data_IF_675551773533
#
_entry.id   IF_675551773533
#
_cell.length_a   1.000
_cell.length_b   1.000
_cell.length_c   1.000
_cell.angle_alpha   90.00
_cell.angle_beta   90.00
_cell.angle_gamma   90.00
#
_symmetry.space_group_name_H-M   'P 1'
#
loop_
_entity.id
_entity.type
_entity.pdbx_description
1 polymer ?
#
# COMPACT_ATOMS: atom_id res chain seq x y z
N UNK A 1 36.11 13.40 5.82
CA UNK A 1 35.89 14.49 6.23
C UNK A 1 36.54 12.86 7.81
N UNK A 2 37.11 13.71 8.56
CA UNK A 2 37.48 12.95 10.35
C UNK A 2 36.17 13.23 11.11
N UNK A 3 36.06 12.38 12.04
CA UNK A 3 35.05 12.22 13.03
C UNK A 3 34.68 13.82 13.75
N UNK A 4 35.95 14.35 14.53
CA UNK A 4 36.18 15.61 14.65
C UNK A 4 36.15 17.25 14.32
N UNK A 5 35.69 16.56 12.75
CA UNK A 5 35.34 18.19 11.39
C UNK A 5 33.90 17.85 11.77
N UNK A 6 32.82 16.71 11.66
CA UNK A 6 31.38 16.70 11.67
C UNK A 6 31.13 17.20 13.06
N UNK A 7 32.11 16.81 14.35
CA UNK A 7 31.75 17.29 15.45
C UNK A 7 31.58 18.91 15.31
N UNK A 8 32.83 19.44 14.61
CA UNK A 8 32.55 21.10 14.61
C UNK A 8 31.50 21.62 14.05
N UNK A 9 31.01 20.68 12.76
CA UNK A 9 30.04 21.19 11.68
C UNK A 9 28.73 21.13 12.44
N UNK A 10 28.34 20.32 13.73
CA UNK A 10 27.61 20.65 14.59
C UNK A 10 27.31 22.34 14.98
N UNK A 11 27.85 22.74 15.13
CA UNK A 11 28.12 24.39 15.29
C UNK A 11 27.45 25.49 14.09
N UNK A 12 27.99 24.75 13.21
CA UNK A 12 27.75 25.76 11.59
C UNK A 12 26.38 26.38 11.86
N UNK A 13 26.09 27.46 11.05
CA UNK A 13 24.98 28.35 11.20
C UNK A 13 23.67 27.95 10.41
N UNK A 14 24.36 27.63 8.99
CA UNK A 14 23.78 26.96 8.25
C UNK A 14 22.64 25.17 8.47
N UNK A 15 21.70 24.91 8.48
CA UNK A 15 20.99 24.47 9.19
C UNK A 15 21.23 22.96 8.00
N UNK A 16 21.56 23.04 6.95
CA UNK A 16 22.07 21.74 5.92
C UNK A 16 23.29 21.29 6.27
N UNK A 17 24.18 22.47 6.75
CA UNK A 17 25.74 21.59 7.32
C UNK A 17 25.57 20.74 8.55
N UNK A 18 24.79 21.48 9.38
CA UNK A 18 24.28 20.63 10.73
C UNK A 18 23.60 19.41 10.48
N UNK A 19 22.80 19.53 9.95
CA UNK A 19 21.96 18.06 9.31
C UNK A 19 23.03 17.17 8.59
N UNK A 20 24.11 17.05 7.54
CA UNK A 20 24.97 16.23 6.85
C UNK A 20 25.81 15.80 8.11
N UNK A 21 26.34 16.82 9.20
CA UNK A 21 26.98 16.13 9.91
C UNK A 21 26.53 15.55 11.07
N UNK A 22 25.06 15.72 11.18
CA UNK A 22 24.29 14.96 12.08
C UNK A 22 24.13 13.30 11.38
N UNK A 23 24.09 12.88 10.04
CA UNK A 23 23.98 12.13 9.43
C UNK A 23 25.29 11.33 9.38
N UNK A 24 25.97 11.67 9.41
CA UNK A 24 27.52 11.39 9.31
C UNK A 24 27.97 10.69 10.63
N UNK A 25 27.74 11.58 11.73
CA UNK A 25 27.90 11.15 13.08
C UNK A 25 27.24 9.87 13.37
N UNK A 26 25.77 9.62 13.04
CA UNK A 26 25.08 8.47 13.25
C UNK A 26 25.60 7.24 12.51
N UNK A 27 25.97 7.67 11.14
CA UNK A 27 26.43 6.57 10.26
C UNK A 27 27.69 5.71 10.89
N UNK A 28 29.21 7.00 11.29
CA UNK A 28 30.09 6.49 11.76
C UNK A 28 30.05 5.80 12.98
N UNK A 29 29.21 4.78 13.78
CA UNK A 29 28.81 4.35 14.76
C UNK A 29 29.69 4.80 16.26
N UNK A 30 30.22 5.98 16.15
CA UNK A 30 31.50 6.06 17.27
C UNK A 30 30.62 6.60 18.37
N UNK A 31 31.09 5.81 18.84
CA UNK A 31 30.60 6.07 20.82
C UNK A 31 30.80 7.82 21.50
N UNK A 32 31.88 8.38 21.00
CA UNK A 32 32.28 9.69 21.11
C UNK A 32 31.12 10.49 20.35
N UNK A 33 30.77 10.21 19.81
CA UNK A 33 29.37 11.47 19.21
C UNK A 33 28.18 11.83 19.46
N UNK A 34 27.90 10.50 20.80
CA UNK A 34 26.83 10.62 21.57
C UNK A 34 26.88 11.98 22.15
N UNK A 35 27.56 12.37 23.05
CA UNK A 35 27.39 13.89 24.28
C UNK A 35 27.29 15.23 23.23
N UNK A 36 28.16 14.90 21.57
CA UNK A 36 27.51 16.18 20.68
C UNK A 36 25.89 15.84 20.59
N UNK A 37 25.90 14.99 19.69
CA UNK A 37 24.46 14.47 19.35
C UNK A 37 23.47 15.19 20.41
N UNK A 38 23.41 14.31 21.75
CA UNK A 38 22.99 14.71 22.89
C UNK A 38 22.67 16.51 23.29
N UNK A 39 23.59 17.46 22.95
CA UNK A 39 23.80 18.28 22.58
C UNK A 39 22.92 18.93 21.87
N UNK A 40 22.97 18.88 20.85
CA UNK A 40 22.43 18.88 19.58
C UNK A 40 20.76 18.51 19.82
N UNK A 41 20.39 17.91 20.28
CA UNK A 41 19.20 17.51 20.46
C UNK A 41 18.35 18.25 21.36
N UNK A 42 19.21 18.78 22.60
CA UNK A 42 18.45 19.44 23.63
C UNK A 42 18.71 20.88 22.79
N UNK A 43 19.31 21.79 21.73
CA UNK A 43 19.66 22.63 21.92
C UNK A 43 19.84 23.22 20.34
N UNK A 44 19.25 22.87 19.67
CA UNK A 44 19.27 23.26 18.36
C UNK A 44 17.69 24.05 17.92
N UNK A 45 18.13 25.00 17.34
CA UNK A 45 16.25 25.73 17.09
C UNK A 45 15.51 24.82 16.09
N UNK A 46 15.86 24.21 15.43
CA UNK A 46 15.63 23.23 13.83
C UNK A 46 14.90 22.01 14.87
N UNK A 47 13.56 21.78 14.93
CA UNK A 47 12.68 20.63 15.65
C UNK A 47 13.24 19.46 14.82
N UNK A 48 13.58 19.60 13.25
CA UNK A 48 13.68 17.83 12.63
C UNK A 48 15.09 17.61 12.74
N UNK A 49 15.98 18.65 13.17
CA UNK A 49 17.26 18.53 13.42
C UNK A 49 17.72 17.44 14.78
N UNK A 50 16.87 18.02 15.89
CA UNK A 50 16.80 17.70 17.62
C UNK A 50 16.46 16.54 16.88
N UNK A 51 15.17 15.64 16.27
CA UNK A 51 14.96 14.34 16.32
C UNK A 51 15.93 13.41 14.99
N UNK A 52 16.10 13.90 14.10
CA UNK A 52 17.36 13.06 13.50
C UNK A 52 18.69 13.05 14.43
N UNK A 53 19.17 14.08 15.37
CA UNK A 53 20.03 13.53 16.42
C UNK A 53 19.78 12.98 17.23
N UNK A 54 18.42 12.87 17.50
CA UNK A 54 18.20 11.42 18.47
C UNK A 54 17.97 10.09 17.97
N UNK A 55 17.64 10.59 16.76
CA UNK A 55 17.67 9.24 15.52
C UNK A 55 19.20 8.64 15.41
N UNK A 56 20.09 9.43 15.37
CA UNK A 56 21.62 9.29 15.03
C UNK A 56 22.19 8.75 16.35
N UNK A 57 21.82 9.49 17.88
CA UNK A 57 22.14 8.76 19.08
C UNK A 57 21.66 7.31 19.14
N UNK A 58 20.40 6.90 18.97
CA UNK A 58 20.48 5.21 19.12
C UNK A 58 20.93 4.65 18.00
N UNK A 59 20.60 4.64 16.99
CA UNK A 59 21.65 3.87 16.06
C UNK A 59 23.21 3.55 16.47
N UNK A 60 24.02 4.67 17.00
CA UNK A 60 24.89 4.77 17.62
C UNK A 60 24.88 3.25 18.58
N UNK A 61 23.99 3.78 19.68
CA UNK A 61 23.97 2.43 21.25
C UNK A 61 23.73 1.17 20.54
N UNK A 62 22.69 1.28 19.09
CA UNK A 62 22.35 -0.15 18.86
C UNK A 62 23.72 -1.00 18.26
N UNK A 63 24.53 -0.09 17.31
CA UNK A 63 25.38 -0.67 16.43
C UNK A 63 26.75 -1.01 17.79
N UNK A 64 27.06 0.13 18.99
CA UNK A 64 27.82 -0.30 20.05
C UNK A 64 27.41 -1.98 21.15
N UNK A 65 26.21 -1.92 20.49
CA UNK A 65 25.59 -2.89 21.87
C UNK A 65 26.35 -4.61 20.45
N UNK A 66 25.72 -4.46 19.62
CA UNK A 66 26.00 -5.76 18.34
C UNK A 66 27.68 -6.17 18.65
N UNK A 67 28.32 -5.48 19.37
CA UNK A 67 29.67 -5.25 19.00
C UNK A 67 30.26 -5.52 20.53
N UNK A 68 29.48 -6.10 21.29
CA UNK A 68 30.37 -6.99 22.62
C UNK A 68 30.76 -8.20 22.33
N UNK A 69 31.80 -8.52 22.39
CA UNK A 69 32.32 -9.90 22.60
C UNK A 69 31.30 -10.65 23.27
N UNK A 70 30.69 -11.95 22.48
CA UNK A 70 29.80 -12.89 23.52
C UNK A 70 30.60 -13.37 24.67
N UNK A 71 30.37 -12.99 26.47
CA UNK A 71 30.86 -13.71 27.30
C UNK A 71 31.02 -15.12 27.22
N UNK A 72 32.28 -16.06 27.46
CA UNK A 72 32.79 -17.52 27.64
C UNK A 72 31.72 -18.04 28.26
N UNK A 73 31.11 -19.11 27.16
CA UNK A 73 29.88 -19.74 28.04
C UNK A 73 30.17 -20.18 29.22
N UNK A 74 29.08 -20.45 30.22
CA UNK A 74 29.49 -20.59 31.71
C UNK A 74 29.77 -22.30 31.69
N UNK A 75 31.17 -22.20 32.29
CA UNK A 75 31.62 -23.89 32.70
C UNK A 75 30.85 -24.52 33.65
N UNK A 76 29.91 -25.33 32.88
CA UNK A 76 28.63 -26.76 33.45
C UNK A 76 29.89 -27.39 34.31
N UNK A 77 30.97 -27.68 33.90
CA UNK A 77 31.86 -28.90 34.54
C UNK A 77 31.19 -28.53 35.83
N UNK A 78 31.22 -27.67 37.26
CA UNK A 78 30.87 -27.48 38.37
C UNK A 78 29.50 -28.06 38.68
N UNK A 79 28.62 -27.95 37.99
CA UNK A 79 26.95 -28.50 38.97
C UNK A 79 27.02 -29.84 38.24
N UNK A 80 27.22 -30.67 39.29
CA UNK A 80 27.21 -32.10 39.02
C UNK A 80 26.19 -32.58 40.30
N UNK A 81 24.72 -32.87 39.76
CA UNK A 81 23.17 -33.51 40.23
C UNK A 81 23.29 -34.27 40.73
N UNK A 82 23.70 -34.40 42.08
CA UNK A 82 23.38 -35.46 42.63
C UNK A 82 22.27 -35.44 42.96
N UNK A 83 20.97 -36.03 42.54
CA UNK A 83 19.34 -36.39 42.65
C UNK A 83 19.45 -37.11 44.32
N UNK A 84 18.54 -36.47 45.02
CA UNK A 84 18.75 -37.01 46.50
C UNK A 84 17.11 -37.85 46.24
N UNK A 85 17.12 -39.35 46.03
CA UNK A 85 16.14 -39.84 46.94
C UNK A 85 15.80 -39.64 48.28
N UNK A 86 15.42 -39.43 48.50
CA UNK A 86 13.96 -40.30 50.02
C UNK A 86 12.64 -39.20 50.49
N UNK A 87 12.30 -40.26 50.94
CA UNK A 87 11.33 -39.74 51.32
C UNK A 87 11.31 -38.76 52.78
N UNK A 88 10.84 -38.10 52.70
CA UNK A 88 9.78 -37.17 54.42
C UNK A 88 8.61 -36.88 54.88
N UNK A 89 8.56 -37.83 55.67
CA UNK A 89 7.62 -37.77 56.75
C UNK A 89 7.93 -36.92 57.94
N UNK A 90 7.69 -35.61 58.40
CA UNK A 90 8.16 -35.08 59.36
C UNK A 90 6.92 -33.63 59.78
N UNK A 91 6.24 -34.62 60.60
CA UNK A 91 5.28 -33.30 61.26
C UNK A 91 6.68 -32.47 62.57
N UNK A 92 6.99 -31.19 62.16
CA UNK A 92 7.25 -30.01 63.35
C UNK A 92 5.83 -29.27 63.41
N UNK A 93 5.79 -29.74 64.80
CA UNK A 93 4.73 -29.12 65.47
C UNK A 93 5.00 -27.44 66.27
N UNK A 94 4.37 -26.84 65.64
CA UNK A 94 4.99 -24.69 65.60
C UNK A 94 4.93 -24.54 67.21
N UNK A 95 5.88 -24.06 67.70
CA UNK A 95 5.45 -23.58 68.96
C UNK A 95 4.13 -22.52 69.44
N UNK A 96 3.17 -22.60 70.65
CA UNK A 96 2.25 -22.65 71.44
C UNK A 96 2.43 -20.88 71.47
N UNK A 97 3.16 -19.88 71.16
CA UNK A 97 3.15 -18.07 71.29
C UNK A 97 2.52 -17.53 70.21
N UNK A 98 2.47 -18.70 69.06
CA UNK A 98 1.82 -17.70 67.69
C UNK A 98 0.19 -18.00 67.41
N UNK A 99 -0.38 -18.65 68.56
CA UNK A 99 -1.74 -18.34 69.30
C UNK A 99 -2.25 -16.66 70.08
N UNK A 100 -2.29 -15.63 69.45
CA UNK A 100 -3.13 -15.12 70.23
C UNK A 100 -3.49 -13.80 69.20
N UNK A 101 -4.90 -13.83 69.09
CA UNK A 101 -5.72 -13.23 68.50
C UNK A 101 -5.12 -11.55 68.11
N UNK A 102 -5.99 -11.63 66.48
CA UNK A 102 -6.42 -10.39 65.90
C UNK A 102 -7.48 -10.76 64.40
N UNK A 103 -8.23 -10.45 64.30
CA UNK A 103 -9.93 -10.63 63.74
C UNK A 103 -9.56 -10.80 62.30
N UNK A 104 -10.75 -11.79 61.93
CA UNK A 104 -10.80 -12.56 60.73
C UNK A 104 -10.93 -11.68 59.31
N UNK A 105 -10.15 -11.40 58.70
CA UNK A 105 -10.75 -11.64 57.31
C UNK A 105 -10.43 -12.49 56.39
N UNK A 106 -11.18 -13.12 56.07
CA UNK A 106 -10.95 -14.90 55.33
C UNK A 106 -10.67 -14.22 53.86
N UNK A 107 -9.37 -14.50 53.11
CA UNK A 107 -9.29 -14.64 51.95
C UNK A 107 -9.14 -15.72 51.23
N UNK A 108 -10.47 -16.55 50.82
CA UNK A 108 -10.37 -17.49 50.39
C UNK A 108 -8.79 -17.64 49.54
N UNK A 109 -8.35 -18.60 49.92
CA UNK A 109 -7.09 -19.67 48.76
C UNK A 109 -7.75 -20.27 47.95
N UNK A 110 -8.26 -19.76 46.97
CA UNK A 110 -8.71 -20.18 45.72
C UNK A 110 -8.00 -21.19 45.24
N UNK A 111 -7.89 -22.88 44.69
CA UNK A 111 -6.74 -23.21 43.84
C UNK A 111 -6.61 -23.08 43.15
N UNK A 112 -4.94 -22.74 42.51
CA UNK A 112 -4.44 -22.58 41.51
C UNK A 112 -5.52 -22.59 40.77
N UNK A 113 -6.42 -21.80 39.54
CA UNK A 113 -6.49 -22.16 38.40
C UNK A 113 -5.72 -22.41 37.12
N UNK A 114 -5.72 -23.72 36.96
CA UNK A 114 -4.77 -24.00 35.48
C UNK A 114 -5.39 -23.01 34.67
N UNK A 115 -4.36 -22.45 34.80
CA UNK A 115 -4.04 -21.30 33.48
C UNK A 115 -3.89 -21.97 31.81
N UNK A 116 -4.90 -21.94 30.94
CA UNK A 116 -4.96 -22.10 29.45
C UNK A 116 -3.70 -21.55 28.67
N UNK A 117 -3.11 -21.80 28.15
CA UNK A 117 -2.12 -21.72 26.87
C UNK A 117 -2.97 -20.50 26.31
N UNK A 118 -3.65 -20.15 25.91
CA UNK A 118 -4.06 -19.24 25.16
C UNK A 118 -4.21 -17.91 25.69
N UNK A 119 -4.50 -18.18 27.14
CA UNK A 119 -4.71 -17.08 28.14
C UNK A 119 -3.18 -16.55 28.56
N UNK A 120 -1.78 -17.00 28.81
CA UNK A 120 -0.23 -16.93 28.82
C UNK A 120 -0.28 -16.24 27.23
N UNK A 121 -0.66 -16.73 25.97
CA UNK A 121 -0.60 -16.07 24.82
C UNK A 121 -1.06 -14.65 24.75
N UNK A 122 -2.01 -14.56 25.27
CA UNK A 122 -2.82 -12.88 25.37
C UNK A 122 -2.00 -12.31 26.36
N UNK A 123 -1.93 -12.49 27.34
CA UNK A 123 -1.30 -12.06 28.15
C UNK A 123 0.13 -11.61 27.76
N UNK A 124 1.11 -12.01 27.05
CA UNK A 124 1.86 -12.05 26.39
C UNK A 124 1.50 -10.75 25.19
N UNK A 125 1.02 -10.54 24.51
CA UNK A 125 0.27 -9.81 23.54
C UNK A 125 0.28 -8.24 24.10
N UNK A 126 -0.76 -8.67 25.40
CA UNK A 126 -0.85 -7.63 25.98
C UNK A 126 0.48 -6.55 26.85
N UNK A 127 1.74 -7.66 27.33
CA UNK A 127 2.26 -6.60 27.65
C UNK A 127 3.09 -6.23 26.72
N UNK A 128 3.21 -6.91 25.08
CA UNK A 128 4.40 -5.95 23.71
C UNK A 128 2.81 -4.67 23.89
N UNK A 129 1.95 -5.18 23.70
CA UNK A 129 1.13 -3.78 23.49
C UNK A 129 1.33 -2.20 24.80
N UNK A 130 2.08 -2.69 25.90
CA UNK A 130 2.32 -2.31 26.96
C UNK A 130 3.80 -1.25 26.58
N UNK A 131 4.90 -2.17 26.10
CA UNK A 131 5.71 -2.28 25.66
C UNK A 131 5.54 -0.83 24.80
N UNK A 132 5.22 -1.14 23.26
CA UNK A 132 4.90 -0.08 22.63
C UNK A 132 4.29 1.14 22.92
N UNK A 133 3.03 0.55 23.63
CA UNK A 133 2.58 2.36 24.48
C UNK A 133 3.39 3.12 25.13
N UNK A 134 4.62 2.22 26.22
CA UNK A 134 5.76 3.31 26.80
C UNK A 134 6.75 4.24 25.61
N UNK A 135 7.03 3.21 24.84
CA UNK A 135 7.75 3.84 23.74
C UNK A 135 6.93 5.34 22.98
N UNK A 136 5.73 5.49 22.94
CA UNK A 136 4.93 6.33 23.01
C UNK A 136 4.28 7.80 23.63
N UNK A 137 5.10 7.39 25.47
CA UNK A 137 5.01 7.80 26.49
C UNK A 137 3.36 8.33 26.79
N UNK A 138 2.98 7.04 26.57
CA UNK A 138 1.17 6.86 27.06
C UNK A 138 1.32 6.20 28.48
N UNK A 139 1.54 6.86 29.79
CA UNK A 139 1.65 5.83 30.64
C UNK A 139 0.03 5.34 31.21
N UNK A 140 -0.69 5.85 31.03
CA UNK A 140 -2.07 5.41 31.35
C UNK A 140 -2.80 4.13 30.19
N UNK A 141 -2.29 4.29 28.98
CA UNK A 141 -2.10 2.96 28.40
C UNK A 141 -1.25 1.53 28.73
N UNK A 142 -0.17 1.83 29.23
CA UNK A 142 1.02 1.13 29.34
C UNK A 142 0.56 0.57 30.73
N UNK A 143 -0.29 1.46 32.01
CA UNK A 143 -1.21 0.60 32.94
C UNK A 143 -2.00 -0.32 32.68
N UNK A 144 -2.79 0.39 31.68
CA UNK A 144 -4.14 -0.46 31.06
C UNK A 144 -3.64 -1.64 30.82
N UNK A 145 -2.88 -2.16 29.60
CA UNK A 145 -2.03 -3.06 28.77
C UNK A 145 -1.54 -3.86 29.99
N UNK A 146 -0.70 -3.50 31.10
CA UNK A 146 -0.28 -4.64 31.97
C UNK A 146 -1.29 -5.23 32.96
N UNK A 147 -2.14 -4.08 33.35
CA UNK A 147 -3.46 -5.07 34.45
C UNK A 147 -3.98 -6.06 33.82
N UNK A 148 -4.37 -5.96 32.36
CA UNK A 148 -4.90 -6.67 31.43
C UNK A 148 -4.49 -8.15 30.98
N UNK A 149 -3.06 -8.04 31.06
CA UNK A 149 -2.05 -8.93 31.05
C UNK A 149 -1.97 -9.47 32.31
N UNK A 150 -2.23 -8.71 33.85
CA UNK A 150 -2.21 -9.55 35.12
C UNK A 150 -3.61 -10.30 35.13
N UNK A 151 -3.91 -10.10 35.01
CA UNK A 151 -5.28 -10.52 34.93
C UNK A 151 -6.08 -11.87 34.34
N UNK A 152 -5.51 -12.23 33.04
CA UNK A 152 -5.14 -12.92 32.44
C UNK A 152 -3.57 -14.41 32.71
N UNK A 153 -3.35 -13.74 32.93
CA UNK A 153 -1.55 -14.53 33.50
C UNK A 153 -1.24 -14.26 34.60
N UNK A 154 -1.82 -14.27 35.77
CA UNK A 154 -0.90 -13.93 37.33
C UNK A 154 0.53 -14.41 37.37
N UNK A 155 0.83 -15.49 36.89
CA UNK A 155 2.47 -15.86 37.15
C UNK A 155 3.22 -14.41 36.14
N UNK A 156 2.58 -13.44 35.22
CA UNK A 156 3.68 -12.20 34.18
C UNK A 156 3.99 -11.44 35.46
N UNK A 157 3.68 -11.63 36.35
CA UNK A 157 4.26 -10.46 37.74
C UNK A 157 6.21 -11.51 37.73
N UNK A 158 6.31 -12.46 37.77
CA UNK A 158 7.80 -13.18 37.37
C UNK A 158 8.78 -12.70 36.31
N UNK A 159 7.50 -11.49 35.26
CA UNK A 159 8.90 -11.41 33.87
C UNK A 159 9.56 -9.87 34.17
N UNK A 160 10.89 -10.16 33.97
CA UNK A 160 11.42 -8.76 34.81
C UNK A 160 11.13 -7.45 33.52
N UNK A 161 10.76 -7.88 32.69
CA UNK A 161 10.44 -6.70 31.95
C UNK A 161 8.63 -5.92 32.52
N UNK A 162 8.31 -6.78 32.56
CA UNK A 162 6.76 -6.75 33.15
C UNK A 162 7.24 -5.68 34.68
N UNK A 163 7.38 -6.28 35.32
CA UNK A 163 8.28 -5.49 36.93
C UNK A 163 8.26 -4.58 36.62
N UNK A 164 9.60 -4.27 35.47
CA UNK A 164 10.55 -2.82 35.22
C UNK A 164 9.24 -1.72 34.89
N UNK A 165 8.17 -2.34 33.81
CA UNK A 165 7.24 -1.52 33.51
C UNK A 165 6.34 -0.90 34.82
N UNK A 166 6.02 -2.03 34.93
CA UNK A 166 5.01 -1.75 36.08
C UNK A 166 5.37 -0.71 37.80
N UNK A 167 6.83 -1.23 38.10
CA UNK A 167 7.52 -0.44 38.80
C UNK A 167 7.33 1.59 38.53
N UNK A 168 7.57 1.62 37.32
CA UNK A 168 7.90 2.94 36.38
C UNK A 168 6.28 3.59 36.28
N UNK A 169 4.99 2.66 36.16
CA UNK A 169 4.21 2.99 35.91
C UNK A 169 3.67 3.63 37.70
N UNK A 170 3.89 3.17 38.62
CA UNK A 170 2.73 2.65 39.73
C UNK A 170 3.97 3.42 40.26
N UNK A 171 5.40 3.98 39.85
CA UNK A 171 5.87 4.34 41.07
C UNK A 171 6.66 3.57 42.25
N UNK A 172 6.31 2.60 42.44
CA UNK A 172 6.34 1.49 43.40
C UNK A 172 7.93 0.65 43.30
N UNK A 173 8.41 0.09 44.51
CA UNK A 173 9.30 -0.83 44.16
C UNK A 173 9.33 -2.06 43.30
N UNK A 174 9.91 -2.65 42.35
CA UNK A 174 9.62 -3.94 42.10
C UNK A 174 8.68 -4.81 42.46
N UNK A 175 9.08 -5.01 43.55
CA UNK A 175 8.60 -6.47 44.63
C UNK A 175 7.42 -5.74 44.56
N UNK A 176 6.91 -4.60 44.68
CA UNK A 176 5.28 -4.21 45.24
C UNK A 176 4.41 -3.81 43.94
N UNK A 177 5.07 -3.56 43.03
CA UNK A 177 4.69 -2.80 41.72
C UNK A 177 3.42 -3.60 41.35
N UNK A 178 3.28 -5.21 41.21
CA UNK A 178 2.37 -5.80 40.88
C UNK A 178 0.76 -5.63 41.43
N UNK A 179 1.09 -5.37 42.93
CA UNK A 179 -0.30 -5.23 43.91
C UNK A 179 -0.34 -3.66 44.06
N UNK A 180 0.62 -2.82 43.95
CA UNK A 180 -0.20 -1.22 43.41
C UNK A 180 -1.26 -0.99 42.28
N UNK A 181 -0.05 -1.80 40.86
CA UNK A 181 -0.83 -2.21 39.76
C UNK A 181 -2.48 -2.13 40.11
N UNK A 182 -2.84 -3.67 40.72
CA UNK A 182 -4.04 -4.40 40.98
C UNK A 182 -4.99 -3.38 42.01
N UNK A 183 -4.08 -2.11 42.36
CA UNK A 183 -5.50 -1.37 42.81
C UNK A 183 -5.05 0.18 42.75
N UNK A 184 -4.67 0.10 41.59
CA UNK A 184 -4.42 1.82 41.03
C UNK A 184 -6.10 1.63 40.37
N UNK A 185 -6.52 2.57 40.62
CA UNK A 185 -7.85 2.87 39.68
C UNK A 185 -7.62 3.44 38.08
N UNK A 186 -7.41 2.97 37.38
CA UNK A 186 -7.18 3.21 36.32
C UNK A 186 -8.63 3.98 35.51
N UNK A 187 -8.75 5.09 35.57
CA UNK A 187 -9.89 5.22 35.32
C UNK A 187 -10.97 4.88 33.86
N UNK A 188 -11.71 4.15 33.97
CA UNK A 188 -12.18 3.88 32.92
C UNK A 188 -12.80 4.36 31.58
N UNK A 189 -11.92 4.09 30.40
CA UNK A 189 -11.64 5.08 29.36
C UNK A 189 -13.58 4.83 28.94
N UNK A 190 -14.17 6.01 29.37
CA UNK A 190 -15.29 5.87 29.21
C UNK A 190 -15.65 5.88 27.38
N UNK A 191 -16.44 4.49 27.63
CA UNK A 191 -16.51 4.30 25.81
C UNK A 191 -17.05 4.95 24.65
N UNK A 192 -15.74 5.40 23.73
CA UNK A 192 -16.51 6.60 23.00
C UNK A 192 -15.55 7.98 23.53
N UNK A 193 -14.41 8.56 23.49
CA UNK A 193 -13.86 9.56 23.13
C UNK A 193 -14.75 9.35 21.33
N UNK A 194 -15.09 10.72 21.32
CA UNK A 194 -15.49 11.47 20.02
C UNK A 194 -14.43 11.15 19.30
N UNK A 195 -14.65 10.16 17.80
CA UNK A 195 -13.11 9.88 17.38
C UNK A 195 -12.32 11.01 16.56
N UNK A 196 -11.49 11.69 17.83
CA UNK A 196 -10.48 12.18 17.79
C UNK A 196 -9.41 11.30 16.70
N UNK A 197 -9.63 11.88 15.42
CA UNK A 197 -8.91 11.36 13.94
C UNK A 197 -7.63 11.34 14.44
N UNK A 198 -7.07 9.83 14.89
CA UNK A 198 -5.19 9.54 14.97
C UNK A 198 -4.84 10.35 13.82
N UNK A 199 -4.38 11.56 14.28
CA UNK A 199 -3.50 12.36 13.53
C UNK A 199 -1.80 11.45 13.21
N UNK A 200 -2.21 10.46 12.26
CA UNK A 200 -1.56 9.62 11.94
C UNK A 200 -0.13 10.50 10.65
N UNK A 201 -0.39 11.93 11.07
CA UNK A 201 0.52 12.39 10.03
C UNK A 201 1.60 13.15 10.71
N UNK A 202 2.58 11.58 10.45
CA UNK A 202 4.31 11.59 11.60
C UNK A 202 4.74 10.95 10.09
N UNK A 203 4.08 10.43 8.81
CA UNK A 203 5.02 10.11 8.19
C UNK A 203 4.79 11.34 6.48
N UNK A 204 6.10 11.99 6.79
CA UNK A 204 5.71 13.00 5.94
C UNK A 204 5.73 12.19 4.13
N UNK A 205 5.25 12.68 3.30
CA UNK A 205 5.18 12.37 2.02
C UNK A 205 6.16 12.66 1.01
N UNK A 206 7.43 11.72 0.94
CA UNK A 206 8.25 12.19 -0.33
C UNK A 206 9.59 13.10 0.21
N UNK A 207 10.79 12.39 0.57
CA UNK A 207 11.97 13.02 0.55
C UNK A 207 12.30 12.76 -1.41
N UNK A 208 13.60 13.84 -1.50
CA UNK A 208 13.67 13.78 -2.90
C UNK A 208 14.02 12.98 -3.90
N UNK A 209 13.87 11.49 -3.46
CA UNK A 209 13.78 10.99 -4.57
C UNK A 209 12.51 10.21 -5.12
N UNK A 210 11.63 10.36 -4.46
CA UNK A 210 9.70 10.83 -5.03
C UNK A 210 9.63 11.19 -6.34
N UNK A 211 10.24 13.03 -6.61
CA UNK A 211 10.45 13.14 -7.49
C UNK A 211 10.89 12.49 -9.14
N UNK A 212 11.73 11.80 -8.76
CA UNK A 212 12.34 10.82 -9.96
C UNK A 212 11.71 9.89 -10.51
N UNK A 213 10.89 8.94 -9.77
CA UNK A 213 10.14 7.86 -10.19
C UNK A 213 8.87 8.34 -11.31
N UNK A 214 8.17 9.24 -10.86
CA UNK A 214 6.65 9.34 -11.17
C UNK A 214 7.20 9.88 -13.17
N UNK A 215 8.21 10.89 -13.48
CA UNK A 215 8.21 11.10 -14.75
C UNK A 215 8.49 9.38 -15.75
N UNK A 216 8.97 8.28 -15.20
CA UNK A 216 9.29 7.05 -15.36
C UNK A 216 8.01 6.55 -15.80
N UNK A 217 7.61 6.53 -14.53
CA UNK A 217 6.43 5.41 -14.90
C UNK A 217 5.09 6.70 -15.83
N UNK A 218 5.05 7.74 -16.11
CA UNK A 218 4.45 8.37 -17.07
C UNK A 218 4.63 8.33 -18.41
N UNK A 219 6.29 7.80 -18.59
CA UNK A 219 6.38 7.58 -19.92
C UNK A 219 6.38 6.46 -19.88
N UNK A 220 6.90 5.44 -19.24
CA UNK A 220 6.27 4.30 -19.82
C UNK A 220 4.85 3.54 -20.11
N UNK A 221 3.78 4.69 -19.00
CA UNK A 221 2.32 4.39 -18.99
C UNK A 221 2.22 5.03 -20.98
N UNK A 222 3.02 6.05 -21.12
CA UNK A 222 2.70 6.85 -22.43
C UNK A 222 3.09 5.88 -24.04
N UNK A 223 4.46 5.31 -23.28
CA UNK A 223 4.75 4.59 -24.58
C UNK A 223 4.11 2.91 -24.85
N UNK A 224 3.75 2.67 -23.53
CA UNK A 224 2.74 1.31 -23.83
C UNK A 224 0.96 2.09 -24.23
N UNK A 225 0.80 2.56 -24.29
CA UNK A 225 -0.17 3.09 -25.13
C UNK A 225 -0.17 3.49 -26.62
N UNK A 226 0.92 4.47 -26.32
CA UNK A 226 1.09 4.81 -27.93
C UNK A 226 1.37 3.69 -28.79
N UNK A 227 2.27 2.50 -28.30
CA UNK A 227 2.36 1.26 -28.97
C UNK A 227 1.10 0.66 -29.44
N UNK A 228 0.12 0.11 -28.14
CA UNK A 228 -0.95 -0.60 -28.73
C UNK A 228 -2.34 0.30 -29.44
N UNK A 229 -1.86 1.64 -29.27
CA UNK A 229 -3.20 2.34 -30.28
C UNK A 229 -2.37 2.45 -31.70
N UNK A 230 -1.25 2.46 -31.94
CA UNK A 230 -0.51 2.87 -32.89
C UNK A 230 -0.77 1.22 -33.66
N UNK A 231 -0.93 -0.13 -32.99
CA UNK A 231 -0.31 -1.19 -33.31
C UNK A 231 -2.85 -1.73 -33.77
N UNK A 232 -3.19 -1.14 -33.01
CA UNK A 232 -4.70 -0.79 -33.29
C UNK A 232 -5.49 -0.19 -34.21
N UNK A 233 -4.41 0.49 -34.68
CA UNK A 233 -4.92 1.86 -35.37
C UNK A 233 -4.36 1.13 -37.09
N UNK A 234 -2.99 -0.06 -36.99
CA UNK A 234 -2.82 -0.45 -38.33
C UNK A 234 -3.43 -1.85 -38.41
N UNK A 235 -4.11 -2.67 -37.63
CA UNK A 235 -4.99 -3.33 -37.71
C UNK A 235 -6.09 -3.35 -38.15
N UNK A 236 -6.55 -2.31 -37.58
CA UNK A 236 -8.12 -1.86 -38.26
C UNK A 236 -7.74 -1.51 -39.91
N UNK A 237 -6.69 -0.56 -40.27
CA UNK A 237 -6.49 -0.28 -41.19
C UNK A 237 -6.38 -1.32 -42.57
N UNK A 238 -5.35 -2.78 -41.83
CA UNK A 238 -4.99 -4.05 -42.43
C UNK A 238 -6.62 -4.75 -42.45
N UNK A 239 -7.24 -4.72 -41.19
CA UNK A 239 -8.67 -4.98 -41.70
C UNK A 239 -10.05 -4.74 -42.46
N UNK A 240 -9.68 -3.17 -42.82
CA UNK A 240 -10.22 -2.69 -43.55
C UNK A 240 -9.95 -2.79 -44.91
N UNK A 241 -8.50 -2.73 -45.36
CA UNK A 241 -8.31 -3.28 -46.45
C UNK A 241 -8.73 -4.69 -47.23
N UNK A 242 -8.93 -6.14 -46.08
CA UNK A 242 -9.18 -7.24 -46.12
C UNK A 242 -11.37 -6.87 -46.47
N UNK A 243 -11.62 -6.73 -45.51
CA UNK A 243 -13.26 -6.56 -45.92
C UNK A 243 -13.76 -5.49 -47.00
N UNK A 244 -13.46 -4.67 -46.74
CA UNK A 244 -13.36 -4.33 -48.35
C UNK A 244 -14.11 -5.45 -50.08
N UNK A 245 -12.65 -6.26 -49.34
CA UNK A 245 -12.98 -7.61 -50.56
C UNK A 245 -14.10 -8.45 -50.15
N UNK A 246 -14.86 -8.45 -49.24
CA UNK A 246 -15.47 -9.44 -48.46
C UNK A 246 -16.99 -8.73 -48.06
N UNK A 247 -17.05 -7.66 -48.24
CA UNK A 247 -18.71 -7.39 -48.06
C UNK A 247 -19.24 -7.41 -49.39
N UNK A 248 -19.28 -8.29 -50.14
CA UNK A 248 -20.18 -8.91 -51.05
C UNK A 248 -20.90 -9.83 -50.92
N UNK A 249 -21.88 -10.00 -49.62
CA UNK A 249 -23.10 -10.58 -49.33
C UNK A 249 -23.90 -10.04 -48.90
N UNK A 250 -24.08 -8.82 -49.25
CA UNK A 250 -25.72 -8.12 -49.65
C UNK A 250 -26.44 -7.61 -50.38
N UNK A 251 -25.37 -8.57 -51.96
CA UNK A 251 -26.36 -8.25 -52.69
C UNK A 251 -25.62 -6.57 -53.56
N UNK A 252 -24.78 -6.09 -52.55
CA UNK A 252 -24.32 -4.82 -53.18
C UNK A 252 -22.25 -5.38 -53.65
N UNK A 253 -22.07 -5.30 -54.61
CA UNK A 253 -20.70 -5.88 -55.09
C UNK A 253 -20.16 -4.42 -55.55
N UNK A 254 -19.36 -4.34 -54.58
CA UNK A 254 -18.30 -2.88 -54.68
C UNK A 254 -17.01 -3.63 -55.79
N UNK A 255 -16.72 -3.33 -56.86
CA UNK A 255 -15.73 -3.93 -57.79
C UNK A 255 -15.05 -2.44 -58.46
N UNK A 256 -13.25 -2.94 -58.14
CA UNK A 256 -12.41 -1.84 -58.91
C UNK A 256 -12.50 -1.80 -60.55
N UNK A 257 -13.24 -0.76 -60.97
CA UNK A 257 -13.08 -0.72 -62.35
C UNK A 257 -11.51 -0.93 -63.03
N UNK A 258 -11.76 -1.04 -64.84
CA UNK A 258 -10.28 -0.66 -64.97
C UNK A 258 -9.52 0.87 -65.38
N UNK A 259 -10.13 1.80 -64.82
CA UNK A 259 -9.44 2.86 -64.64
C UNK A 259 -8.67 3.36 -62.73
N UNK A 260 -9.52 2.42 -61.77
CA UNK A 260 -8.93 2.26 -60.70
C UNK A 260 -10.15 3.23 -59.62
N UNK A 261 -11.09 3.32 -60.28
CA UNK A 261 -12.27 3.51 -59.40
C UNK A 261 -12.89 2.43 -58.80
N UNK A 262 -13.91 3.39 -57.48
CA UNK A 262 -14.25 2.16 -56.46
C UNK A 262 -15.74 1.83 -57.28
N UNK A 263 -16.67 0.75 -57.49
CA UNK A 263 -18.00 0.91 -58.48
C UNK A 263 -18.89 0.40 -57.78
N UNK A 264 -19.80 0.51 -56.87
CA UNK A 264 -21.13 0.09 -56.29
C UNK A 264 -22.07 -0.55 -57.18
N UNK A 265 -22.37 -1.64 -57.71
CA UNK A 265 -23.25 -2.20 -58.16
C UNK A 265 -24.75 -2.28 -57.77
N UNK A 266 -25.60 -1.89 -57.47
CA UNK A 266 -26.95 -2.34 -56.81
C UNK A 266 -27.47 -3.21 -57.22
N UNK A 267 -28.49 -4.14 -56.18
CA UNK A 267 -29.40 -4.75 -57.16
C UNK A 267 -29.65 -4.94 -57.85
N UNK A 268 -30.52 -3.63 -58.17
CA UNK A 268 -30.95 -3.00 -59.47
C UNK A 268 -30.20 -3.03 -60.53
N UNK A 269 -29.23 -3.40 -60.87
CA UNK A 269 -28.06 -2.97 -61.91
C UNK A 269 -27.65 -1.52 -61.80
N UNK A 270 -27.89 -0.88 -61.30
CA UNK A 270 -27.52 0.94 -61.19
C UNK A 270 -26.28 1.20 -60.58
N UNK A 271 -25.52 1.64 -61.54
CA UNK A 271 -23.91 1.74 -61.13
C UNK A 271 -23.64 3.00 -60.76
N UNK A 272 -23.43 2.90 -59.11
CA UNK A 272 -23.19 3.90 -58.84
C UNK A 272 -21.36 3.79 -58.46
N UNK A 273 -21.15 4.98 -59.32
CA UNK A 273 -19.93 5.41 -59.65
C UNK A 273 -19.06 5.94 -58.29
N UNK A 274 -18.82 6.10 -57.29
CA UNK A 274 -17.96 6.69 -55.83
C UNK A 274 -17.05 7.54 -56.49
N UNK A 275 -17.08 8.62 -56.25
CA UNK A 275 -16.32 9.94 -56.55
C UNK A 275 -14.83 9.62 -56.10
N UNK A 276 -14.26 8.52 -55.08
CA UNK A 276 -13.35 7.82 -54.06
C UNK A 276 -12.86 7.01 -54.90
N UNK A 277 -11.27 7.45 -55.32
CA UNK A 277 -10.48 6.39 -56.04
C UNK A 277 -9.87 5.65 -55.20
N UNK A 278 -9.16 4.67 -55.70
CA UNK A 278 -8.29 3.93 -54.69
C UNK A 278 -7.49 4.63 -54.15
N UNK A 279 -6.85 4.95 -55.53
CA UNK A 279 -5.49 5.99 -55.22
C UNK A 279 -5.32 7.42 -54.07
N UNK A 280 -7.11 7.64 -54.63
CA UNK A 280 -7.50 8.86 -52.80
C UNK A 280 -6.78 8.22 -51.41
N UNK A 281 -7.51 6.91 -50.82
CA UNK A 281 -7.44 6.25 -50.10
C UNK A 281 -6.15 5.35 -49.79
N UNK A 282 -5.28 5.35 -50.44
CA UNK A 282 -3.75 4.75 -50.33
C UNK A 282 -3.12 6.09 -49.94
N UNK A 283 -3.50 7.29 -50.74
CA UNK A 283 -2.70 8.20 -50.37
C UNK A 283 -2.89 8.81 -49.61
N UNK A 284 -4.57 8.64 -48.94
CA UNK A 284 -4.64 9.32 -47.22
C UNK A 284 -3.76 8.36 -46.38
N UNK A 285 -4.10 7.23 -46.54
CA UNK A 285 -3.54 5.94 -46.18
C UNK A 285 -1.98 6.24 -45.75
N UNK A 286 -0.69 6.74 -46.57
CA UNK A 286 -0.03 6.86 -46.90
C UNK A 286 0.65 8.58 -46.04
N UNK A 287 -0.12 9.33 -46.45
CA UNK A 287 -0.16 10.48 -45.88
C UNK A 287 -0.60 10.91 -44.41
N UNK A 288 -1.45 10.24 -44.59
CA UNK A 288 -1.72 10.12 -42.47
C UNK A 288 -1.20 9.32 -42.10
N UNK A 289 -0.17 8.03 -42.58
CA UNK A 289 0.65 7.11 -42.06
C UNK A 289 1.31 7.44 -40.58
N UNK A 290 2.20 6.57 -40.57
CA UNK A 290 2.63 6.65 -39.15
C UNK A 290 2.60 7.33 -38.00
N UNK A 291 3.26 8.69 -38.58
CA UNK A 291 2.76 9.80 -37.63
C UNK A 291 1.91 10.36 -37.08
N UNK A 292 0.45 10.15 -37.65
CA UNK A 292 -0.70 10.61 -37.66
C UNK A 292 -1.25 9.53 -36.71
N UNK A 293 -0.87 8.64 -36.92
CA UNK A 293 -1.44 6.90 -35.89
C UNK A 293 -0.86 7.09 -34.58
N UNK A 294 0.45 7.40 -34.59
CA UNK A 294 1.28 7.96 -33.27
C UNK A 294 0.49 9.02 -32.78
N UNK A 295 0.16 9.84 -33.09
CA UNK A 295 -0.81 11.08 -32.64
C UNK A 295 -2.01 11.30 -32.09
N UNK A 296 -2.55 10.15 -32.75
CA UNK A 296 -3.82 9.65 -32.33
C UNK A 296 -3.78 9.05 -30.58
N UNK A 297 -2.90 7.83 -31.10
CA UNK A 297 -2.53 7.16 -30.28
C UNK A 297 -2.10 7.51 -28.95
N UNK A 298 -1.27 8.73 -29.09
CA UNK A 298 -0.63 9.69 -27.76
C UNK A 298 -2.14 10.17 -27.21
N UNK A 299 -2.40 11.06 -28.10
CA UNK A 299 -3.99 11.43 -27.92
C UNK A 299 -4.55 10.78 -26.94
N UNK A 300 -4.42 9.47 -27.26
CA UNK A 300 -5.81 8.39 -26.70
C UNK A 300 -5.36 8.05 -25.28
N UNK A 301 -3.92 7.76 -25.43
CA UNK A 301 -3.46 7.68 -24.21
C UNK A 301 -3.45 8.75 -22.82
N UNK A 302 -3.42 10.07 -23.86
CA UNK A 302 -3.53 11.23 -22.60
C UNK A 302 -4.94 10.77 -21.73
N UNK A 303 -5.83 10.90 -22.92
CA UNK A 303 -7.18 10.66 -22.36
C UNK A 303 -7.38 9.49 -20.92
N UNK A 304 -7.01 8.76 -21.88
CA UNK A 304 -7.12 7.42 -21.21
C UNK A 304 -6.28 7.33 -19.71
N UNK A 305 -5.34 8.20 -19.41
CA UNK A 305 -4.30 9.01 -18.49
C UNK A 305 -5.39 9.67 -17.38
N UNK A 306 -6.01 10.60 -18.22
CA UNK A 306 -6.62 11.72 -16.96
C UNK A 306 -7.77 11.06 -16.69
N UNK A 307 -8.59 10.34 -17.47
CA UNK A 307 -9.41 9.12 -16.83
C UNK A 307 -9.46 8.47 -15.99
N UNK A 308 -8.56 7.67 -16.24
CA UNK A 308 -7.47 6.37 -15.38
C UNK A 308 -7.41 7.45 -13.58
N UNK A 309 -6.97 8.76 -13.90
CA UNK A 309 -6.49 9.82 -12.64
C UNK A 309 -7.47 9.93 -12.07
N UNK A 310 -8.87 10.41 -12.49
CA UNK A 310 -10.07 10.61 -12.30
C UNK A 310 -10.91 9.68 -11.63
N UNK A 311 -10.59 8.71 -12.29
CA UNK A 311 -11.32 7.61 -11.52
C UNK A 311 -10.97 6.92 -9.95
N UNK A 312 -9.69 7.08 -10.07
CA UNK A 312 -8.90 7.02 -8.63
C UNK A 312 -9.37 8.05 -7.85
N UNK A 313 -9.18 9.20 -8.22
CA UNK A 313 -9.90 10.44 -7.42
C UNK A 313 -11.27 10.47 -6.91
N UNK A 314 -12.04 9.72 -7.77
CA UNK A 314 -13.61 9.34 -7.28
C UNK A 314 -13.41 8.17 -6.51
N UNK A 315 -13.24 7.47 -6.70
CA UNK A 315 -12.64 6.25 -5.65
C UNK A 315 -12.06 6.80 -4.04
N UNK A 316 -11.28 7.33 -4.63
CA UNK A 316 -10.90 8.00 -3.33
C UNK A 316 -11.87 8.66 -2.12
N UNK A 317 -12.71 9.77 -3.43
CA UNK A 317 -13.47 10.21 -2.94
C UNK A 317 -14.80 9.72 -1.81
N UNK A 318 -15.41 8.69 -2.61
CA UNK A 318 -16.39 7.78 -2.18
C UNK A 318 -15.88 6.72 -0.89
N UNK A 319 -14.51 6.79 -1.35
CA UNK A 319 -13.42 6.16 0.09
C UNK A 319 -14.17 6.97 1.33
N UNK A 320 -13.55 8.23 1.10
CA UNK A 320 -13.52 8.98 2.38
C UNK A 320 -15.28 9.10 2.93
N UNK A 321 -16.01 9.16 2.14
CA UNK A 321 -17.49 9.20 2.24
C UNK A 321 -18.06 8.30 3.14
N UNK A 322 -17.49 7.47 2.60
CA UNK A 322 -17.66 5.58 3.53
C UNK A 322 -17.09 5.76 4.73
N UNK A 323 -16.57 6.78 5.35
CA UNK A 323 -16.23 7.40 6.77
C UNK A 323 -14.20 6.62 6.76
N UNK A 324 -13.79 6.85 5.56
CA UNK A 324 -12.05 6.42 5.55
C UNK A 324 -11.36 7.51 5.63
N UNK A 325 -10.37 7.49 6.18
CA UNK A 325 -9.07 8.04 6.28
C UNK A 325 -7.71 8.32 5.70
N UNK A 326 -7.71 7.39 4.53
CA UNK A 326 -6.75 7.47 3.83
C UNK A 326 -6.20 8.63 3.18
N UNK A 327 -4.94 9.26 3.25
CA UNK A 327 -4.77 9.95 2.77
C UNK A 327 -4.74 9.81 0.95
N UNK A 328 -5.16 10.97 0.32
CA UNK A 328 -5.06 11.19 -1.19
C UNK A 328 -4.52 10.58 -2.19
N UNK A 329 -3.17 11.43 -1.72
CA UNK A 329 -1.57 11.01 -2.11
C UNK A 329 -1.60 9.37 -1.85
N UNK A 330 -0.83 8.50 -0.78
CA UNK A 330 -0.77 7.50 -0.85
C UNK A 330 -1.72 6.65 -1.22
N UNK A 331 -2.88 6.51 -1.07
CA UNK A 331 -3.85 5.96 -2.20
C UNK A 331 -3.96 6.25 -3.54
N UNK A 332 -3.64 7.36 -4.17
CA UNK A 332 -3.36 7.55 -5.85
C UNK A 332 -2.13 6.11 -5.99
N UNK A 333 -0.76 7.19 -5.29
CA UNK A 333 0.07 6.01 -5.65
C UNK A 333 -0.30 4.84 -5.83
N UNK A 334 -0.76 4.02 -4.82
CA UNK A 334 -0.81 2.63 -4.58
C UNK A 334 -2.10 1.89 -5.82
N UNK A 335 -3.38 2.70 -5.69
CA UNK A 335 -4.17 2.42 -7.15
C UNK A 335 -3.47 2.38 -8.35
N UNK A 336 -2.60 3.67 -8.54
CA UNK A 336 -2.07 4.08 -9.95
C UNK A 336 -1.06 2.66 -10.57
N UNK A 337 -0.22 2.12 -9.51
CA UNK A 337 0.39 1.00 -9.72
C UNK A 337 -0.02 -0.22 -10.26
N UNK A 338 -1.53 -0.43 -10.38
CA UNK A 338 -2.22 -1.75 -10.03
C UNK A 338 -2.88 -1.18 -11.65
N UNK A 339 -3.34 0.36 -11.38
CA UNK A 339 -3.62 0.76 -12.70
C UNK A 339 -2.68 0.36 -14.48
N UNK A 340 -0.98 0.43 -13.94
CA UNK A 340 0.06 0.42 -14.66
C UNK A 340 0.43 -0.76 -14.99
N UNK A 341 0.20 -1.83 -14.09
CA UNK A 341 0.06 -3.31 -14.17
C UNK A 341 -1.23 -3.85 -15.01
N UNK A 342 -2.55 -3.56 -14.76
CA UNK A 342 -3.42 -3.71 -15.54
C UNK A 342 -3.66 -3.60 -17.23
N UNK A 343 -3.52 -1.61 -17.36
CA UNK A 343 -2.96 -1.69 -19.02
C UNK A 343 -1.99 -2.57 -19.49
N UNK A 344 -0.71 -2.49 -18.71
CA UNK A 344 0.36 -3.68 -19.70
C UNK A 344 -0.34 -4.77 -19.55
N UNK A 345 -0.57 -5.46 -19.10
CA UNK A 345 -1.47 -6.55 -19.22
C UNK A 345 -2.28 -6.95 -20.56
N UNK A 346 -3.56 -5.81 -20.51
CA UNK A 346 -4.61 -5.60 -21.23
C UNK A 346 -3.77 -4.94 -22.67
N UNK A 347 -3.10 -4.32 -22.61
CA UNK A 347 -1.77 -4.15 -24.48
C UNK A 347 -1.34 -5.34 -24.44
N UNK A 348 -0.62 -5.60 -24.11
CA UNK A 348 -0.11 -7.30 -24.24
C UNK A 348 -0.68 -8.52 -24.74
N UNK A 349 -2.47 -8.32 -23.72
CA UNK A 349 -3.49 -9.00 -24.12
C UNK A 349 -3.94 -8.74 -25.63
N UNK A 350 -4.41 -7.50 -26.27
CA UNK A 350 -4.58 -6.77 -27.40
C UNK A 350 -3.48 -7.23 -28.82
N UNK A 351 -2.17 -6.88 -28.26
CA UNK A 351 -1.80 -7.13 -28.92
C UNK A 351 -1.53 -8.86 -29.93
N UNK A 352 -1.73 -9.80 -28.81
CA UNK A 352 -2.25 -11.29 -28.95
C UNK A 352 -3.33 -11.90 -29.58
N UNK A 353 -4.28 -10.84 -29.49
CA UNK A 353 -5.89 -11.07 -29.96
C UNK A 353 -5.92 -10.71 -31.10
N UNK A 354 -5.14 -9.74 -31.68
CA UNK A 354 -4.87 -8.93 -33.26
C UNK A 354 -4.17 -10.21 -34.06
N UNK A 355 -2.92 -10.46 -33.58
CA UNK A 355 -2.08 -11.28 -34.05
C UNK A 355 -2.44 -12.72 -34.50
N UNK A 356 -3.56 -13.00 -33.62
CA UNK A 356 -4.09 -14.60 -33.81
C UNK A 356 -5.51 -13.76 -34.82
N UNK A 357 -5.76 -12.51 -34.87
CA UNK A 357 -6.61 -12.46 -35.62
C UNK A 357 -6.32 -12.14 -36.70
N UNK A 358 -5.10 -11.73 -37.38
CA UNK A 358 -4.27 -11.48 -38.31
C UNK A 358 -3.91 -12.92 -38.74
N UNK A 359 -3.78 -14.33 -38.28
CA UNK A 359 -2.95 -15.16 -38.26
C UNK A 359 -4.51 -16.16 -39.00
N UNK A 360 -5.27 -15.79 -38.42
CA UNK A 360 -6.49 -16.43 -38.89
C UNK A 360 -6.96 -16.00 -40.24
N UNK A 361 -7.07 -14.71 -40.63
CA UNK A 361 -7.93 -14.24 -41.98
C UNK A 361 -6.94 -14.90 -42.93
N UNK A 362 -5.97 -15.39 -43.03
CA UNK A 362 -5.58 -16.19 -44.04
C UNK A 362 -6.27 -17.72 -44.15
N UNK A 363 -7.03 -17.85 -43.08
CA UNK A 363 -7.46 -19.49 -42.73
C UNK A 363 -9.08 -18.85 -42.60
N UNK A 364 -9.88 -19.64 -43.75
CA UNK A 364 -11.33 -19.43 -43.31
C UNK A 364 -11.67 -20.72 -42.83
N UNK A 365 -10.70 -21.35 -42.08
CA UNK A 365 -11.39 -22.80 -41.27
C UNK A 365 -11.10 -22.30 -40.08
N UNK A 366 -10.64 -21.24 -40.07
CA UNK A 366 -10.50 -20.52 -38.51
C UNK A 366 -11.28 -20.98 -37.46
N UNK A 367 -11.30 -21.18 -36.34
CA UNK A 367 -12.31 -21.39 -35.58
C UNK A 367 -12.54 -20.31 -34.66
N UNK A 368 -13.64 -19.69 -34.76
CA UNK A 368 -14.10 -18.49 -34.08
C UNK A 368 -14.42 -18.35 -32.09
N UNK A 369 -14.34 -19.55 -31.91
CA UNK A 369 -14.27 -20.02 -30.40
C UNK A 369 -12.89 -19.54 -30.23
N UNK A 370 -12.30 -19.07 -30.27
CA UNK A 370 -10.76 -19.33 -30.39
C UNK A 370 -10.98 -17.51 -29.57
N UNK A 371 -10.97 -16.96 -30.65
CA UNK A 371 -10.69 -15.09 -29.84
C UNK A 371 -12.07 -14.83 -28.52
N UNK A 372 -12.83 -16.13 -28.45
CA UNK A 372 -13.94 -15.92 -27.64
C UNK A 372 -13.22 -16.42 -26.76
N UNK A 373 -12.91 -17.26 -26.44
CA UNK A 373 -12.06 -17.89 -25.37
C UNK A 373 -10.95 -16.84 -24.49
N UNK A 374 -10.30 -16.12 -25.32
CA UNK A 374 -9.40 -15.31 -25.29
C UNK A 374 -9.95 -14.01 -24.18
N UNK A 375 -11.39 -13.79 -24.84
CA UNK A 375 -12.21 -12.70 -24.11
C UNK A 375 -12.63 -13.36 -22.98
N UNK A 376 -12.58 -14.98 -22.45
CA UNK A 376 -12.69 -15.32 -21.14
C UNK A 376 -11.88 -15.14 -20.37
N UNK A 377 -10.43 -15.66 -20.91
CA UNK A 377 -9.17 -15.10 -20.22
C UNK A 377 -8.90 -13.75 -19.55
N UNK A 378 -9.14 -12.76 -20.67
CA UNK A 378 -9.68 -11.52 -20.20
C UNK A 378 -10.10 -10.81 -18.97
N UNK A 379 -11.53 -11.29 -19.12
CA UNK A 379 -12.31 -11.44 -18.26
C UNK A 379 -11.68 -11.73 -16.53
N UNK A 380 -11.31 -12.57 -16.78
CA UNK A 380 -10.98 -13.35 -15.48
C UNK A 380 -9.66 -12.25 -15.10
N UNK A 381 -8.23 -12.23 -15.90
CA UNK A 381 -7.71 -11.20 -15.34
C UNK A 381 -7.82 -10.12 -14.67
N UNK A 382 -9.34 -9.19 -15.46
CA UNK A 382 -10.08 -8.01 -15.47
C UNK A 382 -10.42 -8.24 -13.50
N UNK A 383 -10.83 -9.54 -13.15
CA UNK A 383 -11.20 -9.45 -12.15
C UNK A 383 -10.72 -9.87 -11.08
N UNK A 384 -9.22 -10.59 -11.48
CA UNK A 384 -8.16 -10.61 -10.35
C UNK A 384 -7.56 -9.13 -10.32
N UNK A 385 -7.59 -8.21 -11.05
CA UNK A 385 -6.94 -6.92 -10.86
C UNK A 385 -7.93 -6.25 -10.04
N UNK A 386 -9.62 -6.35 -10.23
CA UNK A 386 -10.45 -5.75 -9.25
C UNK A 386 -10.25 -5.79 -8.25
N UNK A 387 -9.83 -7.28 -7.70
CA UNK A 387 -9.97 -7.98 -6.48
C UNK A 387 -8.44 -7.18 -5.56
N UNK A 388 -7.71 -6.95 -5.98
CA UNK A 388 -6.32 -6.64 -6.02
C UNK A 388 -6.30 -4.98 -5.35
N UNK A 389 -6.99 -3.73 -6.49
CA UNK A 389 -7.43 -3.15 -6.45
C UNK A 389 -8.49 -2.50 -5.39
N UNK A 390 -9.43 -3.64 -5.12
CA UNK A 390 -10.61 -3.41 -3.84
C UNK A 390 -9.93 -3.61 -2.41
N UNK A 391 -8.83 -4.40 -2.49
CA UNK A 391 -8.07 -4.99 -1.38
C UNK A 391 -7.12 -3.79 -1.02
N UNK A 392 -6.77 -3.30 -1.90
CA UNK A 392 -5.23 -1.83 -1.65
C UNK A 392 -6.79 -0.87 -1.02
N UNK A 393 -7.82 -0.62 -1.61
CA UNK A 393 -8.74 0.24 -1.61
C UNK A 393 -9.22 -0.10 -0.26
N UNK A 394 -9.55 -0.94 0.47
CA UNK A 394 -9.75 -1.91 1.55
C UNK A 394 -9.19 -1.19 2.93
N UNK A 395 -7.56 -1.71 2.55
CA UNK A 395 -6.62 -1.38 3.61
C UNK A 395 -6.38 0.14 3.61
N UNK A 396 -6.25 1.18 2.84
CA UNK A 396 -5.90 2.73 2.78
C UNK A 396 -7.23 3.22 3.17
N UNK A 397 -7.53 2.80 3.49
CA UNK A 397 -9.40 2.98 4.27
C UNK A 397 -9.70 2.99 5.38
N UNK A 398 -9.22 1.55 5.98
CA UNK A 398 -9.18 0.92 6.81
C UNK A 398 -10.31 0.39 6.97
N UNK A 399 -11.17 0.11 5.46
CA UNK A 399 -12.47 -0.61 6.02
C UNK A 399 -12.76 -2.12 5.52
N UNK A 400 -11.50 -2.70 5.19
CA UNK A 400 -11.52 -4.26 5.21
C UNK A 400 -11.88 -4.43 4.15
N UNK A 401 -11.84 -5.87 3.10
CA UNK A 401 -11.90 -6.09 1.34
C UNK A 401 -13.16 -5.79 0.82
N UNK A 402 -14.51 -6.42 2.29
CA UNK A 402 -15.45 -6.44 1.83
C UNK A 402 -16.07 -4.92 1.30
N UNK A 403 -15.83 -3.86 2.07
CA UNK A 403 -15.96 -2.22 1.87
C UNK A 403 -15.17 -2.01 0.88
N UNK A 404 -13.93 -2.69 0.52
CA UNK A 404 -12.80 -1.82 -0.66
C UNK A 404 -13.49 -2.27 -1.38
N UNK A 405 -14.19 -3.55 -2.37
CA UNK A 405 -15.23 -3.70 -3.71
C UNK A 405 -16.56 -3.19 -3.49
N UNK A 406 -16.87 -2.72 -2.19
CA UNK A 406 -17.75 -1.82 -2.72
C UNK A 406 -17.65 0.04 -3.13
N UNK A 407 -16.90 0.43 -2.57
CA UNK A 407 -16.12 1.63 -2.86
C UNK A 407 -16.09 1.64 -4.29
N UNK A 408 -15.00 0.56 -4.82
CA UNK A 408 -15.11 0.23 -6.37
C UNK A 408 -15.92 0.31 -6.75
N UNK A 409 -16.95 -0.36 -6.78
CA UNK A 409 -18.10 -0.32 -7.61
C UNK A 409 -18.64 0.93 -7.61
N UNK A 410 -19.09 1.56 -6.43
CA UNK A 410 -19.57 2.95 -6.26
C UNK A 410 -19.22 4.00 -7.29
N UNK A 411 -17.53 4.00 -6.85
CA UNK A 411 -16.26 4.55 -7.58
C UNK A 411 -16.62 4.69 -9.25
N UNK A 412 -16.26 3.63 -9.70
CA UNK A 412 -16.67 2.96 -10.89
C UNK A 412 -17.89 3.76 -11.55
N UNK A 413 -19.27 3.31 -11.14
CA UNK A 413 -20.80 3.53 -11.27
C UNK A 413 -20.43 4.96 -11.70
N UNK A 414 -20.20 5.97 -10.39
CA UNK A 414 -19.91 7.21 -10.27
C UNK A 414 -18.84 7.95 -11.63
N UNK A 415 -17.58 7.19 -11.85
CA UNK A 415 -16.67 8.00 -13.11
C UNK A 415 -17.64 6.88 -14.51
N UNK A 416 -18.22 5.97 -14.45
CA UNK A 416 -18.83 6.07 -15.87
C UNK A 416 -20.29 6.72 -16.41
N UNK A 417 -20.95 7.26 -14.84
CA UNK A 417 -21.93 8.57 -15.20
C UNK A 417 -21.07 9.63 -15.64
N UNK A 418 -20.16 10.26 -15.06
CA UNK A 418 -19.14 11.18 -15.09
C UNK A 418 -18.60 10.99 -16.73
N UNK A 419 -18.12 10.39 -17.29
CA UNK A 419 -17.37 9.72 -18.13
C UNK A 419 -18.16 9.62 -19.38
N UNK A 420 -19.49 9.28 -19.43
CA UNK A 420 -20.17 9.93 -20.35
C UNK A 420 -21.10 10.92 -20.79
N UNK A 421 -21.25 11.57 -19.51
CA UNK A 421 -21.63 13.05 -19.32
C UNK A 421 -20.69 14.02 -20.08
N UNK A 422 -19.50 13.59 -20.22
CA UNK A 422 -18.14 14.48 -20.50
C UNK A 422 -18.04 14.23 -21.83
N UNK A 423 -18.59 12.57 -22.39
CA UNK A 423 -18.48 12.80 -23.71
C UNK A 423 -19.39 12.84 -24.84
N UNK A 424 -20.42 12.75 -23.86
CA UNK A 424 -21.73 13.77 -24.60
C UNK A 424 -21.65 15.29 -24.78
N UNK A 425 -20.88 15.64 -24.23
CA UNK A 425 -20.43 16.99 -24.08
C UNK A 425 -19.39 17.39 -25.41
N UNK A 426 -18.34 16.83 -25.16
CA UNK A 426 -17.38 16.37 -26.31
C UNK A 426 -17.92 15.99 -27.41
N UNK A 427 -18.65 15.21 -28.05
CA UNK A 427 -19.51 15.03 -29.09
C UNK A 427 -20.32 16.48 -29.59
N UNK A 428 -21.28 16.93 -28.66
CA UNK A 428 -21.68 18.16 -28.95
C UNK A 428 -21.29 19.17 -29.24
N UNK A 429 -19.99 19.40 -28.56
CA UNK A 429 -19.37 20.36 -29.26
C UNK A 429 -18.55 20.17 -30.76
N UNK A 430 -17.63 18.73 -30.94
CA UNK A 430 -17.50 18.54 -32.07
C UNK A 430 -18.27 18.36 -33.45
N UNK A 431 -19.96 18.00 -33.30
CA UNK A 431 -20.90 17.96 -34.08
C UNK A 431 -21.42 19.45 -34.32
N UNK A 432 -21.64 20.41 -32.90
CA UNK A 432 -21.59 21.79 -33.29
C UNK A 432 -20.99 22.58 -33.31
N UNK A 433 -20.10 22.60 -33.94
CA UNK A 433 -18.63 23.35 -34.50
C UNK A 433 -18.45 22.47 -36.18
N UNK A 434 -19.06 21.80 -36.59
CA UNK A 434 -19.01 21.44 -38.17
C UNK A 434 -19.87 22.57 -38.56
N UNK A 435 -19.48 23.46 -39.67
CA UNK A 435 -20.41 24.54 -40.00
C UNK A 435 -21.46 23.95 -40.53
N UNK A 436 -22.63 23.96 -40.63
CA UNK A 436 -23.55 23.63 -41.55
C UNK A 436 -23.34 24.11 -43.11
N UNK A 437 -22.87 23.03 -44.12
CA UNK A 437 -22.75 23.17 -45.45
C UNK A 437 -23.71 23.23 -45.50
N UNK A 438 -24.17 24.68 -45.89
CA UNK A 438 -25.04 25.27 -46.87
C UNK A 438 -24.81 25.47 -48.63
#
# INVERSE_FOLDING_TARGET
>A
MNLDQHIQMLGHKDPAQRRKAIIALGKSGDKRALQPLAKVYKTDPEPELRDLALKAGRNIQKTATSSLPEPPPPDYSQFSFNEPSTSYSRQEELPDWMNMAAPASSTLVTPAKKISTADKQKAKSSLDRAIDASMKTDWNAVAHHLKEALERDPDIEKNTTFMGLAAQVTHADPSRAANALRQMEIPKKTSKPPKSRRSTYGDEPGGPEFLVEWPIWLILLGLIFSGSAFFVLRSATDLFDEDFQATSDQGETIYVDENGNLVSVTETGEVVESEISVEDIEEFVSDYGPITSLAFGFAFSLVAMIFSTFSNYITWFTGNFMGGSGALFNFLVATMRVDVVGNLLTGVMYAVIIALAASSADDPTADPTQISSLQCVFGLIGLGLFGVKSWIVGVKHEFGFGMGIANVIVGGIATAILGACCYCGLLSALVGSVPSAQ
#
